data_IF_710440697427
#
_entry.id   IF_710440697427
#
_cell.length_a   1.000
_cell.length_b   1.000
_cell.length_c   1.000
_cell.angle_alpha   90.00
_cell.angle_beta   90.00
_cell.angle_gamma   90.00
#
_symmetry.space_group_name_H-M   'P 1'
#
loop_
_entity.id
_entity.type
_entity.pdbx_description
1 polymer ?
#
# COMPACT_ATOMS: atom_id res chain seq x y z
N UNK A 1 -8.83 -22.94 15.91
CA UNK A 1 -7.64 -22.21 15.76
C UNK A 1 -7.22 -22.30 13.98
N UNK A 2 -7.64 -23.06 13.05
CA UNK A 2 -7.44 -23.57 11.96
C UNK A 2 -8.10 -23.29 10.83
N UNK A 3 -9.36 -22.89 11.29
CA UNK A 3 -10.29 -22.39 10.28
C UNK A 3 -9.69 -21.10 10.24
N UNK A 4 -9.42 -20.08 10.80
CA UNK A 4 -9.01 -18.60 10.96
C UNK A 4 -7.93 -18.06 10.44
N UNK A 5 -7.18 -19.35 9.98
CA UNK A 5 -6.13 -18.91 8.65
C UNK A 5 -6.52 -19.55 7.46
N UNK A 6 -7.30 -20.54 7.37
CA UNK A 6 -7.90 -20.60 6.16
C UNK A 6 -8.31 -19.39 5.56
N UNK A 7 -9.67 -18.71 6.39
CA UNK A 7 -9.84 -17.66 5.72
C UNK A 7 -9.23 -16.31 5.12
N UNK A 8 -8.27 -16.27 5.57
CA UNK A 8 -7.11 -15.18 5.54
C UNK A 8 -6.56 -15.64 4.31
N UNK A 9 -5.57 -16.97 4.37
CA UNK A 9 -5.26 -17.32 2.91
C UNK A 9 -5.66 -16.95 1.67
N UNK A 10 -6.98 -17.59 1.96
CA UNK A 10 -8.14 -17.83 0.64
C UNK A 10 -8.44 -16.07 0.13
N UNK A 11 -8.85 -15.28 1.45
CA UNK A 11 -8.70 -14.03 1.13
C UNK A 11 -7.57 -13.08 0.26
N UNK A 12 -6.53 -13.45 0.79
CA UNK A 12 -5.08 -12.80 0.24
C UNK A 12 -4.96 -13.24 -1.26
N UNK A 13 -5.51 -14.38 -1.32
CA UNK A 13 -5.50 -15.14 -2.92
C UNK A 13 -6.08 -14.50 -4.03
N UNK A 14 -7.64 -14.45 -3.38
CA UNK A 14 -8.84 -14.06 -3.73
C UNK A 14 -8.16 -12.49 -4.36
N UNK A 15 -8.08 -11.88 -3.25
CA UNK A 15 -7.43 -10.20 -3.50
C UNK A 15 -6.26 -10.23 -4.26
N UNK A 16 -5.25 -11.18 -4.52
CA UNK A 16 -4.11 -10.72 -5.21
C UNK A 16 -4.71 -10.98 -6.79
N UNK A 17 -5.20 -12.05 -7.01
CA UNK A 17 -5.65 -12.77 -8.36
C UNK A 17 -6.60 -11.13 -8.89
N UNK A 18 -7.06 -10.21 -8.23
CA UNK A 18 -8.03 -9.28 -8.96
C UNK A 18 -7.23 -8.34 -9.66
N UNK A 19 -5.81 -8.52 -9.69
CA UNK A 19 -4.82 -8.06 -10.57
C UNK A 19 -5.00 -8.13 -12.11
N UNK A 20 -5.40 -9.62 -12.38
CA UNK A 20 -5.37 -10.16 -13.64
C UNK A 20 -7.05 -9.23 -14.77
N UNK A 21 -7.79 -8.68 -13.50
CA UNK A 21 -9.53 -8.45 -14.39
C UNK A 21 -8.65 -7.59 -15.02
N UNK A 22 -8.92 -6.59 -16.29
CA UNK A 22 -8.82 -5.82 -16.78
C UNK A 22 -9.61 -5.04 -16.94
N UNK A 23 -9.69 -4.06 -15.76
CA UNK A 23 -10.63 -2.81 -15.42
C UNK A 23 -9.71 -1.55 -16.41
N UNK A 24 -10.92 -1.12 -17.09
CA UNK A 24 -10.13 0.38 -17.36
C UNK A 24 -9.74 1.50 -16.28
N UNK A 25 -8.51 1.72 -16.92
CA UNK A 25 -7.86 2.69 -16.37
C UNK A 25 -7.72 1.63 -14.61
N UNK A 26 -6.92 0.80 -15.01
CA UNK A 26 -6.35 -0.47 -13.99
C UNK A 26 -5.59 0.44 -13.13
N UNK A 27 -4.92 1.34 -13.93
CA UNK A 27 -3.45 1.39 -13.00
C UNK A 27 -3.91 2.25 -11.97
N UNK A 28 -4.90 3.21 -11.83
CA UNK A 28 -5.32 3.73 -10.48
C UNK A 28 -5.79 3.20 -9.44
N UNK A 29 -6.47 1.71 -9.60
CA UNK A 29 -7.07 0.73 -8.65
C UNK A 29 -6.20 0.19 -7.88
N UNK A 30 -6.88 -0.10 -6.54
CA UNK A 30 -6.21 -1.10 -5.19
C UNK A 30 -5.56 -2.50 -6.34
N UNK A 31 -6.72 -2.99 -6.75
CA UNK A 31 -6.99 -4.19 -7.05
C UNK A 31 -5.97 -4.50 -8.15
N UNK A 32 -5.32 -3.42 -8.71
CA UNK A 32 -4.12 -3.71 -9.70
C UNK A 32 -2.67 -3.76 -9.28
N UNK A 33 -2.50 -3.48 -7.84
CA UNK A 33 -1.74 -3.33 -6.92
C UNK A 33 -1.69 -4.39 -5.68
N UNK A 34 -3.04 -4.83 -5.51
CA UNK A 34 -3.11 -5.89 -4.73
C UNK A 34 -2.30 -7.52 -4.19
N UNK A 35 -1.84 -7.92 -5.34
CA UNK A 35 -0.34 -8.83 -4.75
C UNK A 35 0.56 -8.35 -4.14
N UNK A 36 1.27 -7.01 -4.33
CA UNK A 36 2.35 -6.16 -3.48
C UNK A 36 1.76 -5.90 -2.28
N UNK A 37 0.39 -5.40 -1.74
CA UNK A 37 -0.58 -5.95 -0.56
C UNK A 37 -0.04 -7.08 -0.07
N UNK A 38 -0.95 -7.76 -0.56
CA UNK A 38 -0.74 -8.90 -0.43
C UNK A 38 0.64 -9.72 0.06
N UNK A 39 1.60 -9.17 -0.29
CA UNK A 39 3.11 -9.86 -0.31
C UNK A 39 3.58 -9.15 1.34
N UNK A 40 3.20 -8.33 1.82
CA UNK A 40 3.55 -7.45 2.28
C UNK A 40 2.71 -7.91 4.16
N UNK A 41 1.70 -8.44 3.56
CA UNK A 41 0.57 -8.90 4.71
C UNK A 41 1.27 -10.06 4.83
N UNK A 42 1.35 -11.10 3.82
CA UNK A 42 1.91 -12.54 4.15
C UNK A 42 3.63 -12.48 4.57
N UNK A 43 4.19 -11.82 4.38
CA UNK A 43 5.49 -11.42 5.27
C UNK A 43 5.31 -10.76 6.74
N UNK A 44 4.38 -10.19 7.00
CA UNK A 44 4.19 -9.97 8.24
C UNK A 44 4.09 -11.21 9.72
N UNK A 45 2.86 -12.06 8.79
CA UNK A 45 2.39 -13.30 9.36
C UNK A 45 4.09 -14.12 9.39
N UNK A 46 4.69 -14.51 8.07
CA UNK A 46 5.87 -15.16 8.47
C UNK A 46 7.21 -14.46 9.81
N UNK A 47 6.47 -13.05 9.98
CA UNK A 47 7.81 -12.60 10.37
C UNK A 47 6.97 -12.93 12.27
N UNK A 48 5.59 -12.79 12.36
CA UNK A 48 5.08 -13.35 13.88
C UNK A 48 5.20 -14.73 14.01
N UNK A 49 4.47 -15.60 12.69
CA UNK A 49 4.73 -16.90 13.52
C UNK A 49 6.05 -17.66 13.17
N UNK A 50 7.08 -17.17 12.57
CA UNK A 50 8.33 -17.55 12.00
C UNK A 50 8.00 -19.44 11.71
N UNK A 51 7.19 -19.66 11.13
CA UNK A 51 6.59 -21.35 10.51
C UNK A 51 7.23 -20.78 8.70
N UNK A 52 7.88 -22.03 8.72
CA UNK A 52 8.03 -21.90 7.13
C UNK A 52 7.17 -22.18 6.24
N UNK A 53 5.90 -22.26 6.61
CA UNK A 53 4.72 -22.53 5.67
C UNK A 53 4.36 -21.73 5.30
N UNK A 54 4.45 -21.04 5.98
CA UNK A 54 3.95 -18.97 5.64
C UNK A 54 4.83 -18.08 4.81
N UNK A 55 6.01 -19.04 4.00
CA UNK A 55 6.53 -18.66 2.85
C UNK A 55 5.83 -18.98 1.68
N UNK A 56 5.84 -19.87 1.44
CA UNK A 56 4.87 -20.11 0.43
C UNK A 56 4.19 -19.23 -0.42
N UNK A 57 3.33 -18.28 0.17
CA UNK A 57 2.43 -17.50 -0.23
C UNK A 57 2.80 -16.05 -0.99
N UNK A 58 4.10 -16.02 0.37
CA UNK A 58 5.47 -14.97 -0.51
C UNK A 58 5.68 -14.93 -1.37
N UNK A 59 6.45 -16.02 -1.93
CA UNK A 59 7.20 -16.94 -2.84
C UNK A 59 6.21 -16.86 -4.35
N UNK A 60 5.28 -17.55 -3.80
CA UNK A 60 3.90 -17.36 -5.00
C UNK A 60 3.67 -15.79 -5.30
N UNK A 61 3.46 -15.47 -4.64
CA UNK A 61 2.93 -13.83 -4.55
C UNK A 61 4.11 -12.79 -5.64
N UNK A 62 5.25 -13.25 -5.44
CA UNK A 62 6.62 -12.88 -6.49
C UNK A 62 6.48 -13.16 -7.56
N UNK A 63 6.22 -14.37 -8.14
CA UNK A 63 5.74 -14.71 -9.14
C UNK A 63 4.51 -14.10 -9.78
N UNK A 64 3.72 -13.80 -9.23
CA UNK A 64 2.50 -13.26 -9.86
C UNK A 64 3.03 -11.79 -10.28
N UNK A 65 3.93 -11.03 -8.87
CA UNK A 65 4.30 -9.80 -9.32
C UNK A 65 5.18 -9.49 -10.59
N UNK A 66 6.16 -10.90 -10.83
CA UNK A 66 7.01 -10.87 -11.92
C UNK A 66 6.03 -11.32 -13.08
N UNK A 67 5.13 -11.78 -13.21
CA UNK A 67 3.78 -11.90 -14.34
C UNK A 67 3.19 -10.49 -14.59
N UNK A 68 2.85 -9.83 -14.07
CA UNK A 68 2.28 -8.29 -14.14
C UNK A 68 2.73 -7.69 -14.07
N UNK A 69 3.86 -7.13 -13.16
CA UNK A 69 4.40 -5.69 -13.48
C UNK A 69 6.22 -5.84 -13.66
N UNK A 70 6.67 -6.74 -14.39
CA UNK A 70 8.19 -7.23 -14.37
C UNK A 70 8.97 -7.41 -13.68
N UNK A 71 10.65 -7.93 -14.17
CA UNK A 71 11.33 -8.23 -13.23
C UNK A 71 12.08 -7.34 -12.25
N UNK A 72 12.49 -6.23 -12.82
CA UNK A 72 12.34 -5.10 -12.25
C UNK A 72 11.56 -4.36 -11.06
N UNK A 73 10.11 -4.66 -10.98
CA UNK A 73 9.26 -4.53 -9.97
C UNK A 73 9.90 -5.94 -8.85
N UNK A 74 9.93 -7.40 -9.00
CA UNK A 74 10.15 -8.55 -8.35
C UNK A 74 11.39 -8.51 -7.51
N UNK A 75 11.95 -7.84 -8.39
CA UNK A 75 13.70 -7.91 -7.79
C UNK A 75 13.94 -6.85 -6.46
N UNK A 76 13.00 -5.44 -6.96
CA UNK A 76 13.08 -4.31 -5.95
C UNK A 76 12.05 -4.92 -4.48
N UNK A 77 11.12 -5.43 -4.75
CA UNK A 77 10.07 -6.18 -3.54
C UNK A 77 10.52 -7.24 -3.21
N UNK A 78 11.30 -8.08 -3.75
CA UNK A 78 12.31 -8.83 -3.12
C UNK A 78 13.05 -8.44 -2.08
N UNK A 79 13.97 -7.24 -2.27
CA UNK A 79 14.87 -6.33 -2.08
C UNK A 79 14.32 -6.03 -0.70
N UNK A 80 12.99 -5.19 -0.81
CA UNK A 80 12.54 -4.30 -0.08
C UNK A 80 11.60 -5.27 1.33
N UNK A 81 11.44 -7.09 0.99
CA UNK A 81 11.03 -7.90 1.80
C UNK A 81 11.89 -8.32 2.56
N UNK A 82 13.37 -8.33 2.36
CA UNK A 82 14.35 -8.79 2.81
C UNK A 82 14.47 -7.27 3.84
N UNK A 83 14.50 -6.38 3.28
CA UNK A 83 14.88 -5.33 4.44
C UNK A 83 14.04 -5.36 5.75
N UNK A 84 13.11 -6.11 5.73
CA UNK A 84 11.80 -6.01 6.07
C UNK A 84 12.23 -7.05 7.98
N UNK A 85 13.55 -8.12 7.42
CA UNK A 85 13.67 -8.83 8.78
C UNK A 85 15.16 -8.20 8.40
N UNK A 86 16.03 -7.54 7.90
CA UNK A 86 16.97 -6.96 8.34
C UNK A 86 16.55 -5.66 9.23
N UNK A 87 16.17 -4.74 8.99
CA UNK A 87 16.14 -3.83 9.81
C UNK A 87 14.82 -3.82 10.93
N UNK A 88 15.57 -3.89 12.12
CA UNK A 88 14.93 -3.90 13.37
C UNK A 88 14.68 -2.97 14.12
N UNK A 89 15.52 -1.79 13.49
CA UNK A 89 15.36 -0.57 14.29
C UNK A 89 14.19 0.70 13.79
N UNK A 90 13.66 0.90 15.19
CA UNK A 90 12.49 2.14 14.52
C UNK A 90 12.92 3.73 14.26
N UNK A 91 12.92 3.29 12.63
CA UNK A 91 13.76 4.63 12.06
C UNK A 91 12.85 5.63 11.96
N UNK A 92 12.81 7.19 12.72
CA UNK A 92 11.40 8.20 12.59
C UNK A 92 10.94 8.31 11.17
N UNK A 93 11.63 8.36 10.43
CA UNK A 93 10.97 9.19 9.56
C UNK A 93 10.14 7.74 8.52
N UNK A 94 10.67 6.29 8.43
CA UNK A 94 9.67 5.20 8.28
C UNK A 94 8.56 5.03 8.74
N UNK A 95 8.50 5.24 10.11
CA UNK A 95 7.40 5.53 11.17
C UNK A 95 6.46 6.46 10.73
N UNK A 96 6.33 7.83 10.41
CA UNK A 96 5.60 8.70 9.75
C UNK A 96 5.61 8.33 8.56
N UNK A 97 5.93 7.84 7.88
CA UNK A 97 5.55 7.47 6.29
C UNK A 97 4.54 6.35 6.47
N UNK A 98 5.15 5.41 7.48
CA UNK A 98 4.02 3.82 7.79
C UNK A 98 3.08 4.44 8.09
N UNK A 99 2.32 5.32 9.03
CA UNK A 99 1.33 6.01 9.76
C UNK A 99 0.40 6.62 8.91
N UNK A 100 0.85 7.67 7.62
CA UNK A 100 0.22 7.99 6.51
C UNK A 100 -0.07 7.39 5.38
N UNK A 101 0.55 5.92 5.19
CA UNK A 101 0.33 4.93 4.39
C UNK A 101 -0.71 5.05 3.67
N UNK A 102 -1.56 5.09 4.13
CA UNK A 102 -3.17 4.40 3.73
C UNK A 102 -3.82 5.76 3.37
N UNK A 103 -3.48 6.82 3.61
CA UNK A 103 -3.93 8.23 3.40
C UNK A 103 -3.01 8.28 1.88
N UNK A 104 -2.03 8.22 1.53
CA UNK A 104 -0.94 8.96 0.85
C UNK A 104 -1.53 7.96 -0.15
N UNK A 105 -1.35 6.23 -0.39
CA UNK A 105 -1.89 5.44 -1.77
C UNK A 105 -3.49 6.28 -1.59
N UNK A 106 -4.12 6.53 -0.79
CA UNK A 106 -5.71 7.24 -1.61
C UNK A 106 -5.90 8.39 -2.54
N UNK A 107 -4.80 9.29 -1.75
CA UNK A 107 -4.93 10.90 -2.04
C UNK A 107 -3.71 10.73 -3.41
N UNK A 108 -3.11 10.29 -3.51
CA UNK A 108 -1.72 10.33 -4.64
C UNK A 108 -2.13 10.57 -5.87
N UNK A 109 -3.07 9.49 -6.09
CA UNK A 109 -4.08 9.40 -7.34
C UNK A 109 -4.94 10.63 -7.92
N UNK A 110 -5.72 10.98 -6.90
CA UNK A 110 -6.51 12.58 -7.26
C UNK A 110 -5.81 13.48 -7.11
N UNK A 111 -4.10 13.42 -6.41
CA UNK A 111 -3.14 14.62 -6.39
C UNK A 111 -3.09 14.76 -7.95
N UNK A 112 -2.28 13.66 -8.69
CA UNK A 112 -2.37 13.35 -9.53
C UNK A 112 -2.71 13.77 -11.03
N UNK A 113 -4.26 13.66 -10.77
CA UNK A 113 -5.21 13.85 -12.12
C UNK A 113 -5.30 15.56 -11.21
N UNK A 114 -5.42 16.25 -10.21
CA UNK A 114 -5.85 17.73 -9.98
C UNK A 114 -4.76 18.08 -11.02
N UNK A 115 -3.26 17.55 -10.66
CA UNK A 115 -1.92 17.97 -11.57
C UNK A 115 -2.11 18.17 -12.49
N UNK A 116 -2.46 16.84 -13.49
CA UNK A 116 -2.39 16.55 -14.62
C UNK A 116 -3.57 17.72 -15.32
N UNK A 117 -4.62 17.77 -14.63
CA UNK A 117 -5.66 19.09 -14.81
C UNK A 117 -4.91 20.45 -15.22
N UNK A 118 -4.78 20.74 -14.09
CA UNK A 118 -3.97 21.99 -14.00
C UNK A 118 -2.72 22.44 -15.41
N UNK A 119 -1.66 21.55 -15.50
CA UNK A 119 -0.74 21.63 -16.11
C UNK A 119 -1.47 21.94 -17.36
N UNK A 120 -2.58 21.20 -17.85
CA UNK A 120 -3.21 21.27 -19.41
C UNK A 120 -3.88 22.68 -19.67
N UNK A 121 -4.48 23.15 -18.10
CA UNK A 121 -5.22 24.45 -18.21
C UNK A 121 -4.04 25.79 -18.72
N UNK A 122 -3.15 25.44 -17.90
CA UNK A 122 -1.69 26.74 -17.74
C UNK A 122 -0.89 26.66 -18.50
N UNK A 123 -1.38 25.25 -19.84
CA UNK A 123 0.08 25.30 -20.50
C UNK A 123 1.38 25.53 -20.56
N UNK A 124 1.79 24.76 -18.86
CA UNK A 124 2.83 25.00 -18.42
C UNK A 124 4.00 23.49 -19.10
N UNK A 125 4.34 23.78 -19.98
CA UNK A 125 5.62 22.60 -20.48
C UNK A 125 6.26 22.24 -19.57
N UNK A 126 5.84 20.70 -19.04
CA UNK A 126 6.34 19.89 -18.13
C UNK A 126 7.94 19.49 -19.15
N UNK A 127 8.28 19.62 -20.23
CA UNK A 127 8.82 19.13 -20.68
C UNK A 127 10.34 19.35 -20.96
N UNK A 128 10.97 20.35 -20.05
CA UNK A 128 12.31 20.29 -20.06
C UNK A 128 12.80 20.08 -18.42
N UNK A 129 12.06 19.50 -17.37
CA UNK A 129 11.68 19.73 -15.66
C UNK A 129 11.26 18.53 -15.33
N UNK A 130 10.99 17.73 -16.04
CA UNK A 130 10.27 16.54 -15.46
C UNK A 130 10.59 15.72 -13.98
N UNK A 131 11.76 15.58 -13.72
CA UNK A 131 11.66 15.41 -12.30
C UNK A 131 11.85 16.41 -11.57
N UNK A 132 11.82 17.84 -11.74
CA UNK A 132 11.17 18.50 -10.65
C UNK A 132 10.40 18.96 -10.51
N UNK A 133 9.28 18.81 -11.57
CA UNK A 133 7.55 18.74 -11.32
C UNK A 133 7.82 17.41 -10.76
N UNK A 134 7.91 16.13 -10.62
CA UNK A 134 8.28 14.95 -10.08
C UNK A 134 8.03 14.90 -8.77
N UNK A 135 9.05 15.74 -8.30
CA UNK A 135 9.15 16.03 -6.85
C UNK A 135 8.73 16.83 -6.17
N UNK A 136 8.17 18.01 -6.83
CA UNK A 136 6.79 19.02 -6.33
C UNK A 136 5.78 17.89 -5.84
N UNK A 137 5.20 17.34 -7.19
CA UNK A 137 4.33 16.56 -7.18
C UNK A 137 4.23 15.56 -5.75
N UNK A 138 5.40 14.99 -5.66
CA UNK A 138 5.99 14.00 -4.41
C UNK A 138 5.26 15.27 -3.24
N UNK A 139 6.07 15.82 -3.02
CA UNK A 139 5.63 17.01 -1.85
C UNK A 139 4.45 17.13 -1.59
N UNK A 140 3.37 17.35 -2.95
CA UNK A 140 2.29 17.69 -3.19
C UNK A 140 1.36 16.41 -2.37
N UNK A 141 1.15 15.54 -2.77
CA UNK A 141 0.67 14.09 -2.30
C UNK A 141 1.20 13.91 -0.79
N UNK A 142 2.40 13.98 -0.12
CA UNK A 142 2.85 13.59 0.61
C UNK A 142 1.74 14.79 1.63
N UNK A 143 1.47 16.15 1.23
CA UNK A 143 1.29 17.18 2.53
C UNK A 143 -0.16 16.77 2.35
N UNK A 144 -0.79 16.73 1.19
CA UNK A 144 -2.36 16.15 0.90
C UNK A 144 -2.62 14.65 2.17
N UNK A 145 -1.67 13.78 1.72
CA UNK A 145 -1.76 12.58 2.37
C UNK A 145 -1.88 13.10 4.63
N UNK A 146 -0.96 13.79 4.51
CA UNK A 146 -0.78 13.82 5.72
C UNK A 146 -1.86 14.46 6.57
N UNK A 147 -2.50 15.76 5.73
CA UNK A 147 -3.50 16.36 6.15
C UNK A 147 -5.14 15.73 6.15
N UNK A 148 -4.84 14.74 5.13
CA UNK A 148 -6.12 13.42 5.39
C UNK A 148 -5.85 12.47 6.35
N UNK A 149 -4.79 12.03 6.87
CA UNK A 149 -4.64 11.96 7.73
C UNK A 149 -5.14 12.23 8.95
N UNK A 150 -4.66 13.56 9.34
CA UNK A 150 -4.70 13.79 11.04
C UNK A 150 -6.13 14.67 10.97
N UNK A 151 -6.80 15.42 9.57
CA UNK A 151 -8.32 15.53 10.20
C UNK A 151 -9.37 14.45 9.64
N UNK A 152 -9.11 13.22 8.84
CA UNK A 152 -10.10 11.97 8.70
C UNK A 152 -9.46 10.99 9.14
N UNK A 153 -8.81 10.26 8.85
CA UNK A 153 -8.05 9.13 9.15
C UNK A 153 -8.16 8.81 10.45
N UNK A 154 -7.18 9.66 11.22
CA UNK A 154 -6.57 9.44 12.87
C UNK A 154 -8.34 10.30 13.39
N UNK A 155 -9.59 10.66 13.37
CA UNK A 155 -10.33 10.97 13.97
C UNK A 155 -11.39 9.54 13.59
N UNK A 156 -11.50 9.42 12.36
CA UNK A 156 -12.01 8.23 12.28
C UNK A 156 -11.88 6.54 13.26
N UNK A 157 -10.35 6.64 13.10
CA UNK A 157 -9.86 5.81 14.09
C UNK A 157 -10.09 5.44 15.56
N UNK A 158 -10.12 7.22 15.87
CA UNK A 158 -10.55 7.22 17.06
C UNK A 158 -11.89 6.79 17.62
N UNK A 159 -12.66 7.37 17.02
CA UNK A 159 -14.44 7.23 17.08
C UNK A 159 -14.44 5.67 17.06
N UNK A 160 -14.02 4.84 16.10
CA UNK A 160 -14.53 3.49 15.70
C UNK A 160 -13.66 2.86 16.91
N UNK A 161 -13.18 2.97 17.19
CA UNK A 161 -12.39 2.31 19.01
C UNK A 161 -13.23 2.64 19.89
N UNK A 162 -13.80 3.94 20.31
CA UNK A 162 -14.89 4.07 21.13
C UNK A 162 -16.11 3.58 20.86
N UNK A 163 -16.98 3.19 19.45
CA UNK A 163 -17.85 2.39 19.14
C UNK A 163 -17.78 0.72 19.52
N UNK A 164 -16.97 0.13 19.40
CA UNK A 164 -16.63 -1.04 19.42
C UNK A 164 -16.05 -1.17 20.21
N UNK A 165 -15.24 -1.16 21.05
CA UNK A 165 -14.72 -1.53 22.26
C UNK A 165 -16.11 -0.93 23.60
N UNK A 166 -16.25 -0.20 23.36
CA UNK A 166 -17.67 -0.69 24.18
C UNK A 166 -18.42 -1.14 24.78
N UNK A 167 -18.73 -1.84 23.50
CA UNK A 167 -20.15 -2.87 22.96
C UNK A 167 -18.99 -4.24 23.69
N UNK A 168 -17.94 -4.42 23.89
CA UNK A 168 -16.89 -5.42 23.93
C UNK A 168 -17.11 -5.16 25.56
N UNK A 169 -16.92 -4.13 26.48
CA UNK A 169 -17.33 -4.36 27.74
C UNK A 169 -18.61 -4.53 28.39
N UNK A 170 -19.82 -4.23 27.59
CA UNK A 170 -21.34 -3.78 27.73
C UNK A 170 -21.94 -5.26 27.54
N UNK A 171 -20.96 -6.62 27.17
CA UNK A 171 -21.27 -7.82 26.88
C UNK A 171 -20.69 -8.83 27.63
#
# INVERSE_FOLDING_TARGET
>A
MAESYSYKLVFLIIFSLTCLIPFGNADYLVLSYAPIFALGISLFNFYKDRKWTNLILPVALLGLIEYKFGLDVAVLLSFSSLMIFLIKSLIKPLIFFGNISYSLYLTHSLCLIVFLGLSKKTNLSLGQNQLWWLFIEILIAVLVAYLFYFLIERPSMILSKHVFYKRARDN
#
